data_IF_812934952408
#
_entry.id   IF_812934952408
#
_cell.length_a   1.000
_cell.length_b   1.000
_cell.length_c   1.000
_cell.angle_alpha   90.00
_cell.angle_beta   90.00
_cell.angle_gamma   90.00
#
_symmetry.space_group_name_H-M   'P 1'
#
loop_
_entity.id
_entity.type
_entity.pdbx_description
1 polymer ?
#
# COMPACT_ATOMS: atom_id res chain seq x y z
N UNK A 1 -3.95 -59.67 -13.50
CA UNK A 1 -2.73 -59.88 -12.79
C UNK A 1 -2.66 -58.63 -11.87
N UNK A 2 -2.88 -58.63 -10.85
CA UNK A 2 -2.10 -57.45 -9.91
C UNK A 2 -0.91 -57.61 -9.31
N UNK A 3 0.05 -56.99 -9.10
CA UNK A 3 0.69 -56.85 -8.17
C UNK A 3 1.18 -54.96 -7.53
N UNK A 4 1.16 -54.55 -6.46
CA UNK A 4 0.64 -53.18 -6.44
C UNK A 4 2.46 -52.53 -6.04
N UNK A 5 1.87 -50.96 -5.67
CA UNK A 5 3.52 -50.24 -5.89
C UNK A 5 2.89 -49.36 -4.62
N UNK A 6 3.37 -49.51 -3.19
CA UNK A 6 4.04 -48.99 -2.43
C UNK A 6 3.34 -47.43 -1.67
N UNK A 7 2.52 -47.40 -1.08
CA UNK A 7 2.23 -46.56 -0.06
C UNK A 7 3.57 -46.07 0.88
N UNK A 8 4.21 -45.13 1.10
CA UNK A 8 4.94 -44.48 1.87
C UNK A 8 4.32 -43.34 2.85
N UNK A 9 4.21 -43.96 4.00
CA UNK A 9 3.78 -42.92 5.11
C UNK A 9 4.90 -42.27 5.66
N UNK A 10 4.36 -41.15 5.87
CA UNK A 10 5.86 -39.93 6.54
C UNK A 10 5.19 -39.18 7.56
N UNK A 11 5.00 -40.17 8.27
CA UNK A 11 5.20 -39.36 9.88
C UNK A 11 6.13 -37.93 10.05
N UNK A 12 5.47 -36.85 10.33
CA UNK A 12 6.03 -35.61 10.85
C UNK A 12 5.69 -35.46 12.22
N UNK A 13 6.21 -35.67 13.54
CA UNK A 13 5.88 -35.38 14.53
C UNK A 13 5.78 -33.87 14.87
N UNK A 14 5.10 -33.70 15.94
CA UNK A 14 4.75 -32.19 16.63
C UNK A 14 6.13 -31.95 17.38
N UNK A 15 6.14 -30.61 17.21
CA UNK A 15 6.85 -29.64 18.18
C UNK A 15 6.65 -29.87 19.46
N UNK A 16 7.63 -29.85 20.20
CA UNK A 16 7.68 -29.65 21.81
C UNK A 16 7.63 -28.65 22.16
N UNK A 17 6.86 -28.32 23.26
CA UNK A 17 6.74 -26.70 23.80
C UNK A 17 7.75 -26.48 24.25
N UNK A 18 8.57 -25.04 24.12
CA UNK A 18 9.90 -24.33 24.16
C UNK A 18 9.35 -23.55 25.91
N UNK A 19 10.29 -24.28 26.69
CA UNK A 19 10.46 -23.73 28.11
C UNK A 19 11.64 -22.87 28.20
N UNK A 20 11.43 -21.52 28.80
CA UNK A 20 12.25 -20.63 29.28
C UNK A 20 12.55 -19.28 28.27
N UNK A 21 12.39 -17.58 28.94
CA UNK A 21 12.47 -17.08 27.62
C UNK A 21 11.20 -15.42 28.02
N UNK A 22 11.40 -15.91 29.41
CA UNK A 22 10.66 -14.64 29.89
C UNK A 22 11.55 -13.38 30.15
N UNK A 23 11.65 -12.03 29.61
CA UNK A 23 12.03 -11.09 29.89
C UNK A 23 12.33 -10.73 31.27
N UNK A 24 13.41 -9.85 31.77
CA UNK A 24 13.10 -9.26 33.15
C UNK A 24 12.63 -7.65 33.07
N UNK A 25 12.15 -7.84 33.84
CA UNK A 25 11.49 -6.20 34.37
C UNK A 25 13.20 -5.77 34.80
N UNK A 26 13.44 -3.89 34.57
CA UNK A 26 14.27 -3.48 34.67
C UNK A 26 13.70 -2.50 35.65
N UNK A 27 14.38 -2.64 37.30
CA UNK A 27 14.04 -1.84 38.49
C UNK A 27 14.90 -0.63 38.78
N UNK A 28 15.16 0.01 38.15
CA UNK A 28 15.89 1.59 38.34
C UNK A 28 15.40 2.79 37.87
N UNK A 29 15.39 3.71 39.19
CA UNK A 29 14.61 4.57 38.99
C UNK A 29 14.70 5.68 38.61
N UNK A 30 13.68 7.02 38.48
CA UNK A 30 14.24 8.22 37.77
C UNK A 30 14.34 8.84 38.69
N UNK A 31 15.86 9.50 37.89
CA UNK A 31 16.80 10.66 38.17
C UNK A 31 15.96 11.22 39.08
N UNK A 32 15.77 12.12 40.23
CA UNK A 32 15.71 13.27 40.80
C UNK A 32 16.29 14.18 40.00
N UNK A 33 16.56 15.32 40.32
CA UNK A 33 17.49 16.66 40.16
C UNK A 33 17.63 16.96 41.52
N UNK A 34 18.37 17.26 42.33
CA UNK A 34 18.41 18.37 43.55
C UNK A 34 18.81 19.70 43.13
N UNK A 35 18.80 20.56 43.95
CA UNK A 35 19.09 21.69 43.87
C UNK A 35 18.34 22.72 43.17
N UNK A 36 17.81 23.66 43.96
CA UNK A 36 17.48 24.59 42.96
C UNK A 36 16.12 25.54 43.69
N UNK A 37 15.55 25.47 44.63
CA UNK A 37 14.70 26.38 45.43
C UNK A 37 15.52 27.26 46.23
N UNK A 38 14.83 28.53 46.27
CA UNK A 38 15.53 30.09 46.76
C UNK A 38 14.48 30.18 47.69
N UNK A 39 15.45 30.21 49.24
CA UNK A 39 14.45 30.91 50.36
C UNK A 39 13.19 31.80 50.46
N UNK A 40 12.34 31.95 50.76
CA UNK A 40 11.53 33.26 50.92
C UNK A 40 11.83 33.68 52.08
N UNK A 41 11.87 34.59 52.02
CA UNK A 41 12.27 35.65 53.25
C UNK A 41 11.01 36.53 54.14
N UNK A 42 10.88 36.30 55.14
CA UNK A 42 9.92 36.24 55.90
C UNK A 42 9.87 37.63 56.50
N UNK A 43 10.37 38.48 56.71
CA UNK A 43 10.69 39.96 57.08
C UNK A 43 10.75 41.04 56.38
N UNK A 44 9.95 41.79 55.49
CA UNK A 44 9.66 43.20 55.11
C UNK A 44 8.10 43.30 54.80
N UNK A 45 7.65 43.72 56.00
CA UNK A 45 6.31 44.70 55.91
C UNK A 45 6.73 45.72 56.61
N UNK A 46 6.75 47.07 55.46
CA UNK A 46 6.98 48.58 55.95
C UNK A 46 5.70 48.97 55.80
N UNK A 47 5.75 50.40 57.13
CA UNK A 47 4.17 50.45 57.19
C UNK A 47 3.46 51.55 56.56
N UNK A 48 2.47 51.25 56.25
CA UNK A 48 1.43 52.64 55.80
C UNK A 48 1.62 53.43 56.62
N UNK A 49 1.88 54.76 55.64
CA UNK A 49 1.82 55.98 56.18
C UNK A 49 1.18 56.66 55.28
N UNK A 50 0.20 57.51 55.68
CA UNK A 50 -0.82 58.24 54.88
C UNK A 50 -0.79 59.93 55.33
N UNK A 51 -0.52 60.08 54.16
CA UNK A 51 -0.78 61.68 53.93
C UNK A 51 0.38 62.01 52.75
N UNK A 52 0.68 62.14 51.02
CA UNK A 52 1.68 63.23 50.63
C UNK A 52 2.10 62.81 49.67
N UNK A 53 2.23 62.87 48.55
CA UNK A 53 2.74 62.14 47.15
C UNK A 53 3.95 62.89 46.77
N UNK A 54 4.99 62.71 46.11
CA UNK A 54 6.02 63.59 45.49
C UNK A 54 5.87 62.85 44.16
N UNK A 55 6.37 64.10 43.38
CA UNK A 55 6.27 64.08 41.70
C UNK A 55 6.85 63.32 40.92
N UNK A 56 6.54 63.13 39.22
CA UNK A 56 6.76 62.50 38.25
C UNK A 56 8.78 62.35 38.23
N UNK A 57 9.39 61.24 38.06
CA UNK A 57 10.28 60.94 37.57
C UNK A 57 10.46 59.99 36.45
N UNK A 58 10.46 60.38 35.15
CA UNK A 58 10.09 59.57 33.60
C UNK A 58 11.41 58.98 33.57
N UNK A 59 11.52 57.58 33.30
CA UNK A 59 12.32 56.58 32.83
C UNK A 59 11.61 55.12 32.91
N UNK A 60 11.13 54.52 31.92
CA UNK A 60 10.84 53.89 32.29
C UNK A 60 11.88 52.53 31.64
N UNK A 61 11.71 51.27 31.97
CA UNK A 61 13.09 49.86 31.56
C UNK A 61 12.87 49.62 30.32
N UNK A 62 13.95 49.67 29.22
CA UNK A 62 13.83 49.45 28.04
C UNK A 62 12.84 48.48 27.48
N UNK A 63 12.46 48.45 26.38
CA UNK A 63 11.00 47.55 25.82
C UNK A 63 11.90 46.25 25.54
N UNK A 64 11.18 44.90 26.41
CA UNK A 64 11.66 43.74 25.94
C UNK A 64 10.99 43.50 24.88
N UNK A 65 12.16 42.80 23.96
CA UNK A 65 12.23 42.26 22.18
C UNK A 65 11.05 41.08 22.49
N UNK A 66 10.14 41.36 22.06
CA UNK A 66 9.13 40.16 21.79
C UNK A 66 9.52 38.87 21.23
N UNK A 67 9.83 38.24 21.36
CA UNK A 67 10.06 36.63 21.26
C UNK A 67 8.85 35.97 20.22
N UNK A 68 7.61 36.58 20.85
CA UNK A 68 6.64 35.68 20.53
C UNK A 68 6.03 36.05 18.93
N UNK A 69 6.37 36.78 18.06
CA UNK A 69 6.23 36.73 16.82
C UNK A 69 7.09 35.81 15.88
N UNK A 70 8.23 35.47 16.32
CA UNK A 70 8.98 34.61 15.81
C UNK A 70 8.48 32.88 15.84
N UNK A 71 7.63 32.60 17.03
CA UNK A 71 7.40 31.35 17.34
C UNK A 71 5.32 31.52 16.27
N UNK A 72 5.13 32.51 16.60
CA UNK A 72 3.83 32.36 15.53
C UNK A 72 4.28 32.49 13.99
N UNK A 73 5.19 33.20 13.56
CA UNK A 73 5.63 32.98 12.19
C UNK A 73 6.24 31.47 11.67
N UNK A 74 7.07 30.88 12.91
CA UNK A 74 7.67 29.56 13.17
C UNK A 74 6.64 28.57 12.20
N UNK A 75 5.06 28.67 12.92
CA UNK A 75 4.38 27.76 13.30
C UNK A 75 3.35 27.37 11.89
N UNK A 76 3.58 28.92 11.65
CA UNK A 76 2.97 29.42 10.00
C UNK A 76 3.50 28.88 8.52
N UNK A 77 4.76 28.86 8.99
CA UNK A 77 5.79 28.64 7.89
C UNK A 77 5.98 26.85 8.14
N UNK A 78 5.83 26.18 9.24
CA UNK A 78 5.82 25.41 9.44
C UNK A 78 4.69 24.11 8.61
N UNK A 79 3.89 25.13 9.21
CA UNK A 79 2.11 24.62 8.97
C UNK A 79 2.20 24.33 6.78
N UNK A 80 2.65 25.75 6.53
CA UNK A 80 3.16 25.80 5.03
C UNK A 80 3.74 25.19 4.03
N UNK A 81 5.01 24.67 4.25
CA UNK A 81 5.89 23.83 4.18
C UNK A 81 5.23 22.30 4.51
N UNK A 82 4.49 21.68 5.61
CA UNK A 82 3.90 20.67 5.58
C UNK A 82 3.03 20.33 4.55
N UNK A 83 1.77 21.85 4.80
CA UNK A 83 1.12 21.57 3.77
C UNK A 83 1.40 21.26 2.04
N UNK A 84 2.66 22.02 1.67
CA UNK A 84 3.21 22.04 0.64
C UNK A 84 3.73 20.68 0.27
N UNK A 85 4.52 20.10 1.57
CA UNK A 85 5.14 18.64 1.33
C UNK A 85 3.89 17.44 1.11
N UNK A 86 2.82 17.52 1.48
CA UNK A 86 2.04 16.57 1.56
C UNK A 86 0.86 16.73 -0.10
N UNK A 87 0.88 18.40 -0.14
CA UNK A 87 0.41 18.41 -1.13
C UNK A 87 1.25 17.95 -2.82
N UNK A 88 2.47 18.70 -2.61
CA UNK A 88 3.60 17.79 -3.43
C UNK A 88 3.69 16.44 -3.73
N UNK A 89 3.64 16.22 -2.31
CA UNK A 89 3.81 14.54 -2.47
C UNK A 89 2.81 13.78 -3.13
N UNK A 90 1.14 14.69 -2.74
CA UNK A 90 0.07 13.83 -2.92
C UNK A 90 -0.39 14.39 -5.12
N UNK A 91 0.23 15.15 -5.19
CA UNK A 91 0.65 15.85 -7.00
C UNK A 91 1.54 14.46 -7.66
N UNK A 92 2.74 14.57 -7.02
CA UNK A 92 3.82 13.75 -7.64
C UNK A 92 3.51 11.96 -7.77
N UNK A 93 2.61 11.17 -6.23
CA UNK A 93 1.58 10.31 -6.97
C UNK A 93 1.15 10.19 -8.21
N UNK A 94 0.22 11.02 -8.43
CA UNK A 94 -1.03 11.27 -9.59
C UNK A 94 0.01 11.17 -11.32
N UNK A 95 0.96 11.57 -11.36
CA UNK A 95 1.89 11.72 -12.34
C UNK A 95 2.41 10.71 -12.69
N UNK A 96 2.66 8.97 -12.12
CA UNK A 96 2.91 7.65 -12.39
C UNK A 96 1.35 6.91 -12.53
N UNK A 97 0.53 7.53 -12.06
CA UNK A 97 -1.15 6.37 -12.57
C UNK A 97 -1.11 6.12 -14.03
N UNK A 98 -1.74 5.11 -14.46
CA UNK A 98 -2.37 4.82 -15.66
C UNK A 98 -3.62 5.99 -15.59
N UNK A 99 -4.06 5.80 -17.03
CA UNK A 99 -5.05 6.85 -17.42
C UNK A 99 -6.24 6.14 -18.24
N UNK A 100 -7.42 6.41 -18.45
CA UNK A 100 -8.15 5.74 -18.86
C UNK A 100 -8.77 6.71 -20.21
N UNK A 101 -9.05 6.95 -21.48
CA UNK A 101 -10.31 6.68 -22.11
C UNK A 101 -11.47 6.81 -22.11
N UNK A 102 -12.23 7.62 -22.68
CA UNK A 102 -13.87 7.70 -22.04
C UNK A 102 -14.56 6.35 -22.80
N UNK A 103 -13.79 5.73 -23.74
CA UNK A 103 -14.39 4.37 -24.04
C UNK A 103 -13.78 3.46 -23.42
N UNK A 104 -13.15 3.99 -21.51
CA UNK A 104 -12.69 3.08 -20.78
C UNK A 104 -11.16 2.00 -21.55
N UNK A 105 -10.67 2.46 -22.38
CA UNK A 105 -9.23 1.82 -23.22
C UNK A 105 -8.21 2.33 -22.21
N UNK A 106 -6.92 2.00 -22.11
CA UNK A 106 -5.92 2.77 -21.46
C UNK A 106 -5.03 3.68 -22.46
N UNK A 107 -5.29 4.61 -21.82
CA UNK A 107 -4.85 6.02 -22.77
C UNK A 107 -3.49 6.58 -22.37
N UNK A 108 -2.81 6.47 -21.58
CA UNK A 108 -1.60 6.66 -20.65
C UNK A 108 -1.41 5.31 -20.27
N UNK A 109 -0.09 5.06 -20.28
CA UNK A 109 0.77 4.18 -19.47
C UNK A 109 0.73 4.74 -18.05
N UNK A 110 1.28 3.86 -17.31
CA UNK A 110 1.08 4.03 -15.46
C UNK A 110 0.91 2.86 -14.71
N UNK A 111 1.11 3.24 -13.26
CA UNK A 111 1.13 2.34 -12.29
C UNK A 111 -1.18 2.10 -12.19
N UNK A 112 -1.22 0.73 -12.51
CA UNK A 112 -2.77 0.41 -12.03
C UNK A 112 -3.21 -0.99 -11.02
N UNK A 113 -3.66 -1.00 -10.41
CA UNK A 113 -3.97 -2.30 -9.26
C UNK A 113 -4.55 -2.96 -10.33
N UNK A 114 -3.93 -4.42 -9.74
CA UNK A 114 -3.89 -5.54 -10.89
C UNK A 114 -5.46 -6.03 -10.74
N UNK A 115 -6.00 -5.75 -10.04
CA UNK A 115 -7.58 -5.82 -9.82
C UNK A 115 -8.57 -5.13 -10.11
N UNK A 116 -8.01 -4.15 -10.71
CA UNK A 116 -8.36 -2.91 -11.14
C UNK A 116 -8.33 -2.91 -12.91
N UNK A 117 -7.78 -4.00 -13.21
CA UNK A 117 -7.55 -4.01 -15.05
C UNK A 117 -8.98 -4.77 -15.33
N UNK A 118 -9.30 -4.41 -16.49
CA UNK A 118 -10.70 -5.19 -17.16
C UNK A 118 -9.97 -6.02 -18.46
N UNK A 119 -10.82 -6.72 -18.87
CA UNK A 119 -10.58 -7.55 -20.71
C UNK A 119 -10.83 -6.48 -21.55
N UNK A 120 -9.44 -6.55 -21.85
CA UNK A 120 -8.99 -5.77 -22.89
C UNK A 120 -7.40 -5.39 -22.88
N UNK A 121 -7.50 -4.89 -21.33
CA UNK A 121 -5.84 -4.14 -20.71
C UNK A 121 -4.78 -4.84 -21.44
N UNK A 122 -4.34 -3.82 -21.51
CA UNK A 122 -2.17 -4.61 -21.68
C UNK A 122 -1.93 -4.08 -21.13
N UNK A 123 -0.83 -4.85 -20.39
CA UNK A 123 -0.03 -4.18 -18.88
C UNK A 123 1.45 -4.75 -18.97
N UNK A 124 2.40 -4.83 -18.51
CA UNK A 124 3.71 -5.03 -17.83
C UNK A 124 3.51 -5.94 -16.81
N UNK A 125 3.83 -7.09 -16.31
CA UNK A 125 3.72 -7.73 -15.17
C UNK A 125 5.15 -7.16 -14.46
N UNK A 126 5.18 -7.55 -13.26
CA UNK A 126 6.36 -7.24 -12.87
C UNK A 126 7.20 -8.39 -12.71
N UNK A 127 8.97 -8.28 -13.47
CA UNK A 127 9.64 -9.28 -13.73
C UNK A 127 10.32 -9.85 -12.75
N UNK A 128 10.29 -9.62 -11.71
CA UNK A 128 10.53 -9.98 -10.18
C UNK A 128 9.61 -10.82 -9.28
N UNK A 129 7.98 -10.80 -9.81
CA UNK A 129 7.22 -11.29 -9.45
C UNK A 129 7.18 -12.71 -9.46
N UNK A 130 7.66 -13.55 -8.53
CA UNK A 130 7.55 -14.87 -7.81
C UNK A 130 6.65 -15.39 -7.85
N UNK A 131 6.10 -14.44 -6.53
CA UNK A 131 4.24 -15.16 -6.11
C UNK A 131 3.31 -13.66 -5.61
N UNK A 132 2.72 -13.61 -6.91
CA UNK A 132 1.40 -12.78 -6.98
C UNK A 132 2.16 -11.15 -7.23
N UNK A 133 1.15 -10.02 -6.79
CA UNK A 133 1.33 -8.49 -7.15
C UNK A 133 0.44 -7.98 -6.78
N UNK A 134 0.27 -6.74 -6.86
CA UNK A 134 -0.85 -6.14 -6.06
C UNK A 134 -1.02 -4.50 -7.36
N UNK A 135 0.05 -4.40 -7.70
CA UNK A 135 0.51 -3.66 -8.98
C UNK A 135 0.85 -3.74 -10.38
N UNK A 136 0.46 -3.22 -11.28
CA UNK A 136 1.09 -3.66 -12.27
C UNK A 136 1.54 -2.48 -13.09
N UNK A 137 1.93 -2.13 -14.28
CA UNK A 137 1.78 -1.29 -15.05
C UNK A 137 1.18 -1.48 -16.17
N UNK A 138 -0.20 -0.74 -16.47
CA UNK A 138 -0.72 -0.56 -17.34
C UNK A 138 -0.24 0.01 -18.65
N UNK A 139 -0.55 -0.42 -19.86
CA UNK A 139 0.00 0.12 -20.99
C UNK A 139 -1.13 0.08 -22.07
N UNK A 140 -1.29 1.34 -23.20
CA UNK A 140 -2.05 1.02 -24.27
C UNK A 140 -1.44 -0.31 -24.98
N UNK A 141 -2.64 -1.09 -25.74
CA UNK A 141 -2.10 -1.87 -26.14
C UNK A 141 -1.40 -1.59 -27.41
N UNK A 142 -1.46 -0.41 -28.01
CA UNK A 142 -0.50 -0.32 -29.58
C UNK A 142 0.97 0.02 -28.99
N UNK A 143 0.81 0.19 -27.80
CA UNK A 143 2.92 0.14 -27.14
C UNK A 143 2.81 -1.59 -27.21
N UNK A 144 4.32 -1.30 -26.76
CA UNK A 144 5.18 -3.08 -26.23
C UNK A 144 4.43 -3.26 -24.97
N UNK A 145 3.86 -4.39 -24.71
CA UNK A 145 3.69 -4.96 -23.36
C UNK A 145 3.53 -6.78 -23.45
N UNK A 146 3.59 -7.53 -22.29
CA UNK A 146 3.97 -8.61 -22.14
C UNK A 146 2.50 -9.55 -21.57
N UNK A 147 1.62 -8.83 -21.63
CA UNK A 147 0.59 -9.47 -21.28
C UNK A 147 -1.10 -8.35 -21.30
N UNK A 148 -1.57 -8.96 -21.33
CA UNK A 148 -3.14 -8.80 -21.84
C UNK A 148 -4.64 -9.54 -21.08
N UNK A 149 -5.35 -8.84 -20.43
CA UNK A 149 -6.63 -9.88 -19.63
C UNK A 149 -7.63 -9.71 -20.67
N UNK A 150 -7.68 -11.11 -21.01
CA UNK A 150 -8.55 -11.39 -22.14
C UNK A 150 -10.05 -12.05 -21.34
N UNK A 151 -10.21 -11.90 -20.47
CA UNK A 151 -11.58 -12.80 -19.99
C UNK A 151 -11.61 -12.55 -18.40
N UNK A 152 -12.65 -11.79 -17.80
CA UNK A 152 -12.55 -11.58 -16.23
C UNK A 152 -13.70 -12.60 -15.57
N UNK A 153 -13.89 -13.16 -14.44
CA UNK A 153 -15.39 -13.32 -14.54
C UNK A 153 -15.02 -13.41 -12.84
N UNK A 154 -16.28 -13.97 -12.31
CA UNK A 154 -16.47 -13.95 -10.24
C UNK A 154 -16.81 -15.66 -10.19
N UNK A 155 -15.65 -16.02 -9.55
CA UNK A 155 -15.66 -17.62 -9.13
C UNK A 155 -17.24 -18.16 -8.61
N UNK A 156 -17.53 -19.10 -9.45
CA UNK A 156 -18.94 -19.93 -9.13
C UNK A 156 -18.77 -20.41 -7.55
N UNK A 157 -20.24 -20.45 -6.85
CA UNK A 157 -20.49 -20.54 -5.54
C UNK A 157 -19.82 -20.04 -4.96
N UNK A 158 -18.90 -19.16 -4.84
CA UNK A 158 -17.68 -18.70 -3.95
C UNK A 158 -18.43 -18.16 -2.67
N UNK A 159 -17.84 -18.82 -1.52
CA UNK A 159 -18.33 -18.72 -0.42
C UNK A 159 -16.84 -17.76 0.82
N UNK A 160 -17.11 -17.47 1.70
CA UNK A 160 -15.80 -16.81 2.74
C UNK A 160 -14.35 -17.72 3.00
N UNK A 161 -15.13 -18.99 2.43
CA UNK A 161 -13.58 -19.74 2.74
C UNK A 161 -13.37 -20.14 1.32
N UNK A 162 -11.67 -20.30 1.05
CA UNK A 162 -11.42 -20.11 -0.32
C UNK A 162 -11.18 -21.94 -0.75
N UNK A 163 -11.55 -22.20 -1.89
CA UNK A 163 -11.21 -23.28 -2.39
C UNK A 163 -10.20 -23.77 -3.00
N UNK A 164 -9.58 -25.19 -2.41
CA UNK A 164 -8.44 -25.94 -3.01
C UNK A 164 -7.47 -25.37 -4.18
N UNK A 165 -6.41 -25.13 -4.13
CA UNK A 165 -6.33 -25.37 -5.22
C UNK A 165 -5.96 -25.59 -6.52
N UNK A 166 -6.28 -26.88 -6.58
CA UNK A 166 -6.97 -28.15 -7.46
C UNK A 166 -8.23 -27.39 -7.93
N UNK A 167 -8.70 -27.34 -7.24
CA UNK A 167 -10.53 -26.85 -7.54
C UNK A 167 -10.36 -25.65 -7.90
N UNK A 168 -9.62 -24.89 -7.91
CA UNK A 168 -9.76 -23.20 -8.26
C UNK A 168 -9.05 -23.34 -9.69
N UNK A 169 -8.26 -24.19 -9.67
CA UNK A 169 -7.28 -24.63 -10.97
C UNK A 169 -8.26 -24.96 -12.01
N UNK A 170 -9.04 -26.18 -11.73
CA UNK A 170 -9.72 -26.80 -12.67
C UNK A 170 -11.21 -25.82 -13.12
N UNK A 171 -11.58 -24.68 -12.53
CA UNK A 171 -12.47 -23.92 -12.73
C UNK A 171 -12.35 -22.91 -13.55
N UNK A 172 -10.67 -21.98 -13.47
CA UNK A 172 -10.19 -21.75 -14.01
C UNK A 172 -9.30 -21.54 -15.39
N UNK A 173 -8.23 -23.04 -15.51
CA UNK A 173 -8.77 -23.72 -16.69
C UNK A 173 -9.65 -23.79 -17.51
N UNK A 174 -10.96 -23.99 -17.29
CA UNK A 174 -12.00 -24.25 -17.91
C UNK A 174 -12.36 -23.04 -18.77
N UNK A 175 -12.20 -22.36 -17.40
CA UNK A 175 -13.48 -20.67 -18.21
C UNK A 175 -12.16 -19.93 -18.79
N UNK A 176 -10.84 -20.37 -18.10
CA UNK A 176 -9.79 -19.37 -19.20
C UNK A 176 -9.65 -20.14 -20.17
N UNK A 177 -9.50 -21.41 -20.78
CA UNK A 177 -9.95 -21.93 -22.06
C UNK A 177 -10.89 -21.77 -22.92
N UNK A 178 -12.01 -21.82 -22.51
CA UNK A 178 -13.20 -21.45 -23.32
C UNK A 178 -12.76 -20.27 -23.71
N UNK A 179 -12.38 -19.10 -23.05
CA UNK A 179 -11.75 -17.71 -23.63
C UNK A 179 -11.37 -17.80 -24.67
N UNK A 180 -10.07 -18.25 -24.55
CA UNK A 180 -8.83 -18.21 -25.34
C UNK A 180 -9.41 -19.11 -26.75
N UNK A 181 -10.24 -19.73 -26.59
CA UNK A 181 -10.53 -20.57 -28.15
C UNK A 181 -11.76 -19.63 -28.68
N UNK A 182 -12.21 -18.78 -27.77
CA UNK A 182 -13.66 -18.16 -28.23
C UNK A 182 -13.39 -16.72 -28.94
N UNK A 183 -12.33 -15.97 -27.84
CA UNK A 183 -12.53 -14.62 -28.14
C UNK A 183 -11.10 -14.22 -28.44
N UNK A 184 -10.00 -14.79 -28.39
CA UNK A 184 -8.33 -14.31 -29.29
C UNK A 184 -8.53 -14.58 -30.82
N UNK A 185 -8.11 -13.18 -31.36
CA UNK A 185 -7.94 -13.59 -32.96
C UNK A 185 -6.17 -14.30 -32.67
N UNK A 186 -6.02 -15.44 -32.99
CA UNK A 186 -5.08 -16.34 -32.99
C UNK A 186 -3.38 -16.15 -33.94
N UNK A 187 -4.28 -15.13 -34.75
CA UNK A 187 -2.97 -14.38 -35.51
C UNK A 187 -2.32 -13.43 -35.08
N UNK A 188 -2.54 -12.75 -33.98
CA UNK A 188 -2.12 -11.93 -33.12
C UNK A 188 -1.13 -12.28 -31.97
N UNK A 189 -1.38 -13.33 -31.75
CA UNK A 189 -1.48 -13.86 -30.50
C UNK A 189 0.24 -14.44 -30.45
N UNK A 190 1.16 -13.61 -29.72
CA UNK A 190 2.78 -14.69 -29.62
C UNK A 190 3.17 -16.15 -29.85
N UNK A 191 4.04 -15.77 -30.61
CA UNK A 191 4.87 -17.48 -30.87
C UNK A 191 5.23 -17.72 -28.90
N UNK A 192 4.87 -18.88 -28.50
CA UNK A 192 4.98 -19.54 -27.19
C UNK A 192 4.47 -18.07 -26.12
N UNK A 193 3.44 -17.59 -26.49
CA UNK A 193 2.55 -17.22 -25.41
C UNK A 193 1.68 -18.00 -24.34
N UNK A 194 2.10 -18.16 -22.75
CA UNK A 194 1.38 -18.57 -21.69
C UNK A 194 -0.02 -17.96 -21.44
N UNK A 195 -0.37 -19.47 -21.35
CA UNK A 195 -1.75 -18.60 -19.95
C UNK A 195 -1.72 -18.45 -18.79
N UNK A 196 -2.17 -17.64 -18.01
CA UNK A 196 -1.82 -17.25 -16.54
C UNK A 196 -3.42 -16.94 -16.08
N UNK A 197 -3.07 -16.87 -15.26
CA UNK A 197 -4.78 -15.98 -14.01
C UNK A 197 -4.07 -15.00 -13.33
N UNK A 198 -4.85 -14.50 -12.69
CA UNK A 198 -4.45 -12.96 -11.34
C UNK A 198 -5.81 -13.33 -10.71
N UNK A 199 -5.53 -14.05 -9.46
CA UNK A 199 -6.39 -14.28 -8.59
C UNK A 199 -6.51 -13.55 -7.02
N UNK A 200 -7.25 -13.46 -6.42
CA UNK A 200 -7.04 -13.02 -5.00
C UNK A 200 -6.66 -13.92 -4.37
N UNK A 201 -5.77 -13.26 -3.42
CA UNK A 201 -5.22 -13.91 -2.20
C UNK A 201 -6.13 -14.36 -1.20
N UNK A 202 -5.82 -15.08 0.17
CA UNK A 202 -6.73 -15.51 0.71
C UNK A 202 -7.36 -14.87 1.83
N UNK A 203 -6.72 -13.18 1.93
CA UNK A 203 -7.63 -12.00 2.51
C UNK A 203 -8.07 -11.46 1.57
N UNK A 204 -7.81 -11.35 0.70
CA UNK A 204 -8.92 -10.84 -0.38
C UNK A 204 -9.95 -11.70 -0.26
N UNK A 205 -10.00 -12.91 -0.71
CA UNK A 205 -11.24 -13.66 -0.62
C UNK A 205 -12.08 -13.71 -0.02
N UNK A 206 -11.27 -13.63 1.82
CA UNK A 206 -12.29 -14.08 2.78
C UNK A 206 -13.06 -11.98 3.10
N UNK A 207 -12.83 -11.25 2.46
CA UNK A 207 -13.38 -10.28 2.00
C UNK A 207 -14.49 -9.81 1.18
N UNK A 208 -14.52 -10.86 0.31
CA UNK A 208 -15.31 -11.22 -0.85
C UNK A 208 -15.08 -10.75 -2.15
N UNK A 209 -13.31 -11.00 -2.65
CA UNK A 209 -12.84 -10.27 -3.40
C UNK A 209 -13.20 -11.66 -4.47
N UNK A 210 -14.03 -12.23 -5.48
CA UNK A 210 -13.96 -13.55 -5.97
C UNK A 210 -13.69 -13.38 -7.47
N UNK A 211 -13.38 -12.43 -8.09
CA UNK A 211 -12.75 -12.42 -8.95
C UNK A 211 -11.68 -12.92 -9.76
N UNK A 212 -11.83 -13.70 -11.26
CA UNK A 212 -9.95 -14.34 -11.44
C UNK A 212 -10.20 -13.63 -12.79
N UNK A 213 -9.18 -13.21 -13.31
CA UNK A 213 -8.53 -12.39 -14.58
C UNK A 213 -7.59 -13.68 -15.46
N UNK A 214 -7.92 -13.96 -16.46
CA UNK A 214 -7.59 -15.25 -17.25
C UNK A 214 -6.62 -13.84 -18.32
N UNK A 215 -5.42 -14.40 -18.69
CA UNK A 215 -4.02 -13.51 -18.92
C UNK A 215 -3.60 -14.11 -20.02
N UNK A 216 -3.79 -13.75 -21.11
CA UNK A 216 -2.11 -14.20 -21.88
C UNK A 216 -1.37 -13.30 -22.30
N UNK A 217 -0.16 -14.07 -21.50
CA UNK A 217 1.31 -13.57 -21.39
C UNK A 217 2.93 -13.57 -22.04
N UNK A 218 3.85 -12.92 -22.62
CA UNK A 218 5.06 -13.45 -23.67
C UNK A 218 5.66 -12.82 -22.42
N UNK A 219 7.05 -13.71 -22.94
CA UNK A 219 8.19 -13.43 -22.31
C UNK A 219 9.02 -12.33 -22.89
N UNK A 220 8.74 -12.22 -23.99
CA UNK A 220 9.12 -11.09 -24.97
C UNK A 220 7.75 -10.13 -25.13
N UNK A 221 8.21 -8.67 -25.06
CA UNK A 221 7.25 -7.88 -25.50
C UNK A 221 6.64 -8.04 -26.72
N UNK A 222 5.51 -7.56 -27.33
CA UNK A 222 4.30 -7.52 -28.79
C UNK A 222 3.69 -6.38 -28.42
N UNK A 223 2.96 -5.96 -29.74
CA UNK A 223 2.27 -4.68 -29.60
C UNK A 223 0.77 -5.14 -30.30
N UNK A 224 -0.35 -4.59 -30.25
CA UNK A 224 -1.53 -4.69 -30.36
C UNK A 224 -2.17 -5.31 -29.55
N UNK A 225 -3.76 -6.03 -29.57
CA UNK A 225 -4.66 -6.51 -28.12
C UNK A 225 -4.59 -8.26 -29.48
N UNK A 226 -4.31 -9.10 -28.79
CA UNK A 226 -4.83 -10.21 -29.09
C UNK A 226 -6.12 -10.98 -28.95
N UNK A 227 -7.62 -9.71 -28.78
CA UNK A 227 -8.46 -9.95 -28.78
C UNK A 227 -9.11 -9.98 -30.06
N UNK A 228 -10.31 -10.75 -30.52
CA UNK A 228 -11.25 -10.13 -31.95
C UNK A 228 -11.69 -9.00 -31.64
N UNK A 229 -11.65 -8.34 -33.00
CA UNK A 229 -12.25 -6.40 -32.85
C UNK A 229 -13.42 -6.74 -32.73
#
# INVERSE_FOLDING_TARGET
>A
GQIPYGAQQGSYGQAPPNPYGQAPQNPYGQAQNPYGQAPQNPYAQAPQNPYGTPGSSNYGPPPKKGRGNLVLVGRIVGAVVALSLVVGGYLVKKHNDAARSSDGTISKQGDLDAFSLKTGDCFEKPKDATTGFSSVKAIPCDQPHNSQIIFSFTYPNATKTEPTDDERRSVTDAKCGDAENTLLDTSKVPQNAGSNSISPDSKAWESGRHEIQCVVENDTDFTGSVLKG
#
